data_IF_096286064186
#
_entry.id   IF_096286064186
#
_cell.length_a   1.000
_cell.length_b   1.000
_cell.length_c   1.000
_cell.angle_alpha   90.00
_cell.angle_beta   90.00
_cell.angle_gamma   90.00
#
_symmetry.space_group_name_H-M   'P 1'
#
loop_
_entity.id
_entity.type
_entity.pdbx_description
1 polymer ?
#
# COMPACT_ATOMS: atom_id res chain seq x y z
N UNK A 1 19.38 18.86 -20.50
CA UNK A 1 17.95 18.53 -19.63
C UNK A 1 18.31 17.53 -18.16
N UNK A 2 17.56 18.71 -16.94
CA UNK A 2 17.69 18.22 -15.77
C UNK A 2 17.34 16.51 -15.90
N UNK A 3 18.02 15.69 -14.98
CA UNK A 3 17.50 14.50 -14.56
C UNK A 3 17.04 14.93 -13.17
N UNK A 4 15.32 14.64 -13.00
CA UNK A 4 14.81 14.53 -11.89
C UNK A 4 14.91 13.63 -11.10
N UNK A 5 14.98 14.42 -9.77
CA UNK A 5 15.54 12.86 -8.97
C UNK A 5 14.43 12.16 -8.30
N UNK A 6 14.47 10.81 -7.81
CA UNK A 6 13.68 9.66 -7.18
C UNK A 6 12.57 10.63 -6.12
N UNK A 7 13.02 11.49 -5.62
CA UNK A 7 11.80 12.58 -4.77
C UNK A 7 10.74 12.72 -5.44
N UNK A 8 11.24 13.73 -6.63
CA UNK A 8 10.64 14.69 -7.70
C UNK A 8 9.43 13.79 -8.35
N UNK A 9 9.96 12.49 -8.93
CA UNK A 9 9.32 11.59 -9.33
C UNK A 9 8.18 11.20 -8.22
N UNK A 10 8.21 10.81 -7.51
CA UNK A 10 7.25 10.35 -5.88
C UNK A 10 6.33 11.50 -5.99
N UNK A 11 7.15 12.45 -5.74
CA UNK A 11 6.17 14.09 -5.25
C UNK A 11 4.74 13.84 -6.74
N UNK A 12 5.15 14.06 -7.66
CA UNK A 12 4.82 14.43 -9.13
C UNK A 12 3.72 12.98 -8.83
N UNK A 13 3.90 12.02 -9.05
CA UNK A 13 3.04 10.97 -8.52
C UNK A 13 2.25 10.95 -7.58
N UNK A 14 1.78 11.19 -6.80
CA UNK A 14 1.32 11.70 -5.32
C UNK A 14 0.42 12.39 -5.10
N UNK A 15 1.00 13.78 -6.07
CA UNK A 15 -0.21 14.77 -6.59
C UNK A 15 -1.00 14.42 -7.61
N UNK A 16 -0.92 13.42 -8.18
CA UNK A 16 -1.95 13.26 -9.50
C UNK A 16 -3.15 12.04 -8.71
N UNK A 17 -2.58 11.34 -7.92
CA UNK A 17 -3.54 10.65 -7.27
C UNK A 17 -4.87 11.47 -6.66
N UNK A 18 -6.02 11.16 -6.76
CA UNK A 18 -7.29 11.96 -6.52
C UNK A 18 -7.64 11.36 -5.01
N UNK A 19 -8.43 12.38 -4.23
CA UNK A 19 -8.60 11.98 -3.36
C UNK A 19 -9.69 11.56 -2.65
N UNK A 20 -9.82 10.18 -2.36
CA UNK A 20 -10.85 9.24 -1.86
C UNK A 20 -11.40 9.36 -0.52
N UNK A 21 -13.02 9.27 -0.43
CA UNK A 21 -13.29 8.89 0.88
C UNK A 21 -12.69 7.71 1.29
N UNK A 22 -13.30 7.34 2.37
CA UNK A 22 -12.69 5.85 3.37
C UNK A 22 -13.23 5.07 2.86
N UNK A 23 -15.05 4.99 1.88
CA UNK A 23 -15.58 4.13 1.87
C UNK A 23 -15.59 3.79 -0.10
N UNK A 24 -15.28 4.70 -0.48
CA UNK A 24 -15.31 4.36 -2.25
C UNK A 24 -14.09 3.08 -2.37
N UNK A 25 -14.04 2.42 -3.09
CA UNK A 25 -13.74 1.38 -3.76
C UNK A 25 -12.77 2.06 -4.20
N UNK A 26 -11.31 1.57 -4.81
CA UNK A 26 -10.29 1.89 -5.08
C UNK A 26 -10.32 1.60 -6.46
N UNK A 27 -9.60 2.08 -7.41
CA UNK A 27 -10.18 1.21 -9.30
C UNK A 27 -9.04 0.38 -9.07
N UNK A 28 -9.25 -0.45 -10.12
CA UNK A 28 -7.70 -1.25 -10.31
C UNK A 28 -6.67 -0.74 -11.09
N UNK A 29 -6.87 0.92 -11.53
CA UNK A 29 -5.77 1.13 -12.04
C UNK A 29 -6.10 2.88 -12.03
N UNK A 30 -5.31 3.68 -12.62
CA UNK A 30 -5.14 5.08 -12.55
C UNK A 30 -4.24 5.72 -13.69
N UNK A 31 -4.41 6.25 -14.58
CA UNK A 31 -3.53 7.09 -15.36
C UNK A 31 -2.68 8.54 -14.99
N UNK A 32 -1.45 8.13 -14.67
CA UNK A 32 -0.33 9.48 -14.29
C UNK A 32 0.16 9.50 -15.52
N UNK A 33 0.84 11.06 -15.29
CA UNK A 33 1.50 11.68 -16.44
C UNK A 33 2.96 12.04 -15.15
N UNK A 34 3.62 11.12 -16.11
CA UNK A 34 5.13 11.52 -14.90
C UNK A 34 6.27 11.95 -15.97
N UNK A 35 6.61 13.00 -15.47
CA UNK A 35 7.56 13.71 -16.58
C UNK A 35 7.37 14.01 -17.88
N UNK A 36 5.72 14.38 -18.32
CA UNK A 36 5.07 14.53 -19.68
C UNK A 36 4.79 13.17 -20.15
N UNK A 37 4.71 11.88 -19.54
CA UNK A 37 4.25 10.46 -20.23
C UNK A 37 3.50 10.00 -19.39
N UNK A 38 2.13 9.64 -20.13
CA UNK A 38 1.36 9.07 -19.76
C UNK A 38 1.10 7.49 -19.30
N UNK A 39 0.87 7.11 -17.96
CA UNK A 39 1.57 5.55 -17.49
C UNK A 39 0.20 5.34 -17.24
N UNK A 40 -0.12 3.99 -17.18
CA UNK A 40 -1.55 3.89 -16.17
C UNK A 40 -0.56 2.58 -15.41
N UNK A 41 -0.88 3.20 -14.07
CA UNK A 41 -0.85 2.41 -12.88
C UNK A 41 -2.05 1.67 -12.48
N UNK A 42 -1.80 0.34 -11.97
CA UNK A 42 -2.40 -0.85 -12.20
C UNK A 42 -1.68 -1.84 -11.66
N UNK A 43 -3.02 -2.40 -10.43
CA UNK A 43 -2.75 -3.75 -10.06
C UNK A 43 -2.32 -4.76 -10.60
N UNK A 44 -2.56 -4.84 -11.68
CA UNK A 44 -1.58 -5.97 -12.68
C UNK A 44 -0.35 -5.56 -12.66
N UNK A 45 -0.15 -4.45 -13.43
CA UNK A 45 1.24 -3.76 -13.61
C UNK A 45 2.24 -3.86 -12.52
N UNK A 46 1.75 -3.65 -11.20
CA UNK A 46 2.56 -4.03 -9.61
C UNK A 46 2.67 -5.46 -9.77
N UNK A 47 1.75 -6.30 -10.28
CA UNK A 47 2.20 -7.64 -9.83
C UNK A 47 2.87 -8.25 -10.71
N UNK A 48 2.94 -7.84 -12.24
CA UNK A 48 4.25 -7.54 -13.31
C UNK A 48 5.49 -7.98 -12.64
N UNK A 49 5.72 -6.73 -12.15
CA UNK A 49 6.87 -5.44 -11.92
C UNK A 49 7.31 -6.23 -10.89
N UNK A 50 6.79 -6.33 -10.09
CA UNK A 50 7.35 -7.46 -8.41
C UNK A 50 7.41 -9.12 -9.25
N UNK A 51 6.60 -10.00 -10.19
CA UNK A 51 6.79 -10.93 -10.51
C UNK A 51 5.81 -12.10 -9.46
N UNK A 52 4.81 -11.11 -8.82
CA UNK A 52 3.72 -11.67 -8.08
C UNK A 52 2.57 -12.56 -9.08
N UNK A 53 2.22 -13.52 -8.38
CA UNK A 53 0.91 -14.19 -8.84
C UNK A 53 -0.28 -13.42 -8.44
N UNK A 54 -1.34 -13.06 -8.73
CA UNK A 54 -2.63 -12.99 -8.15
C UNK A 54 -3.99 -13.74 -8.09
N UNK A 55 -4.44 -13.70 -6.72
CA UNK A 55 -5.06 -15.15 -6.41
C UNK A 55 -6.38 -15.26 -7.48
N UNK A 56 -6.49 -15.79 -7.95
CA UNK A 56 -7.93 -16.40 -9.12
C UNK A 56 -9.54 -16.26 -8.52
N UNK A 57 -9.36 -16.36 -6.70
CA UNK A 57 -10.35 -16.06 -6.21
C UNK A 57 -10.57 -14.70 -5.38
N UNK A 58 -11.28 -14.11 -4.96
CA UNK A 58 -11.39 -13.24 -3.70
C UNK A 58 -10.49 -13.11 -2.77
N UNK A 59 -9.07 -12.45 -2.46
CA UNK A 59 -8.30 -12.25 -1.22
C UNK A 59 -8.53 -10.93 -0.69
N UNK A 60 -7.75 -11.47 0.23
CA UNK A 60 -7.47 -9.79 0.98
C UNK A 60 -6.65 -8.96 0.02
N UNK A 61 -7.44 -7.41 -0.38
CA UNK A 61 -7.95 -6.88 0.78
C UNK A 61 -9.55 -6.91 0.25
N UNK A 62 -10.20 -7.52 -1.40
CA UNK A 62 -11.72 -7.49 -1.61
C UNK A 62 -11.86 -8.41 -0.48
N UNK A 63 -11.68 -9.35 -0.02
CA UNK A 63 -12.43 -9.83 1.17
C UNK A 63 -12.39 -9.10 2.54
N UNK A 64 -13.20 -8.07 2.99
CA UNK A 64 -12.82 -7.16 4.11
C UNK A 64 -13.35 -7.83 5.28
N UNK A 65 -12.03 -8.59 5.71
CA UNK A 65 -12.15 -9.23 7.09
C UNK A 65 -12.46 -8.33 8.30
N UNK A 66 -13.20 -9.20 8.78
CA UNK A 66 -14.52 -8.11 9.89
C UNK A 66 -13.01 -7.94 10.77
N UNK A 67 -12.65 -6.74 11.86
CA UNK A 67 -11.83 -7.10 12.95
C UNK A 67 -11.99 -5.56 13.39
N UNK A 68 -12.11 -6.35 14.79
CA UNK A 68 -12.55 -4.67 15.39
C UNK A 68 -11.02 -4.56 15.67
N UNK A 69 -10.85 -3.41 16.32
CA UNK A 69 -9.64 -2.69 16.26
C UNK A 69 -9.04 -3.74 17.64
N UNK A 70 -7.75 -3.88 16.68
CA UNK A 70 -6.62 -4.72 17.98
C UNK A 70 -5.66 -4.22 18.40
N UNK A 71 -5.37 -3.87 19.56
CA UNK A 71 -4.65 -3.31 20.64
C UNK A 71 -3.27 -4.19 20.60
N UNK A 72 -2.02 -3.35 20.17
CA UNK A 72 -0.79 -4.24 20.34
C UNK A 72 -0.63 -5.38 21.51
N UNK A 73 -1.22 -4.59 22.89
CA UNK A 73 -1.39 -5.38 24.11
C UNK A 73 -2.26 -6.83 24.07
N UNK A 74 -3.50 -6.91 23.26
CA UNK A 74 -4.01 -8.33 23.02
C UNK A 74 -3.52 -8.71 21.74
N UNK A 75 -2.68 -8.60 21.50
CA UNK A 75 -2.19 -9.83 20.15
C UNK A 75 -1.14 -11.02 20.73
N UNK A 76 -1.93 -12.19 20.13
CA UNK A 76 -1.35 -12.66 20.47
C UNK A 76 0.29 -12.85 20.40
N UNK A 77 0.93 -14.17 19.93
CA UNK A 77 3.02 -13.90 20.23
C UNK A 77 2.43 -14.13 18.70
N UNK A 78 1.75 -14.75 18.00
CA UNK A 78 2.29 -15.06 16.36
C UNK A 78 2.08 -13.57 15.71
N UNK A 79 0.73 -13.42 15.96
CA UNK A 79 0.53 -11.77 15.50
C UNK A 79 1.16 -10.71 15.95
N UNK A 80 2.15 -10.76 17.08
CA UNK A 80 2.95 -9.80 16.92
C UNK A 80 4.15 -10.00 16.39
N UNK A 81 4.93 -11.41 15.56
CA UNK A 81 5.98 -11.89 15.02
C UNK A 81 5.42 -11.42 13.08
N UNK A 82 4.31 -11.84 13.37
CA UNK A 82 3.33 -10.72 11.46
C UNK A 82 3.27 -9.43 11.62
N UNK A 83 3.06 -8.68 13.06
CA UNK A 83 3.21 -7.58 12.93
C UNK A 83 4.61 -6.68 12.64
N UNK A 84 5.95 -7.35 13.46
CA UNK A 84 7.14 -7.08 12.87
C UNK A 84 7.32 -7.39 11.55
N UNK A 85 7.15 -8.49 10.44
CA UNK A 85 7.70 -8.52 9.49
C UNK A 85 6.68 -7.66 8.47
N UNK A 86 5.46 -7.80 8.81
CA UNK A 86 4.76 -6.76 7.92
C UNK A 86 5.46 -5.11 7.85
N UNK A 87 5.16 -4.76 9.53
CA UNK A 87 5.87 -3.53 9.26
C UNK A 87 7.76 -3.02 8.70
N UNK A 88 8.20 -4.32 8.82
CA UNK A 88 9.54 -4.04 8.22
C UNK A 88 9.27 -4.25 6.58
N UNK A 89 8.60 -4.86 5.99
CA UNK A 89 8.40 -5.50 4.55
C UNK A 89 7.75 -5.51 3.72
N UNK A 90 6.69 -4.63 3.80
CA UNK A 90 4.69 -4.50 3.42
C UNK A 90 4.68 -3.63 3.70
N UNK A 91 4.35 -2.76 4.74
CA UNK A 91 3.54 -1.94 5.32
C UNK A 91 4.29 -1.38 6.65
N UNK A 92 5.75 -0.68 6.42
CA UNK A 92 5.77 0.18 7.15
C UNK A 92 5.01 1.22 7.85
N UNK A 93 4.75 1.35 8.72
CA UNK A 93 4.02 2.03 9.49
C UNK A 93 5.08 3.26 9.38
N UNK A 94 4.08 4.65 9.14
CA UNK A 94 4.87 6.09 9.49
C UNK A 94 4.39 6.44 10.64
N UNK A 95 3.14 6.51 11.45
CA UNK A 95 3.05 6.56 12.71
C UNK A 95 3.46 6.08 13.74
N UNK A 96 4.79 6.64 13.73
CA UNK A 96 5.72 6.87 15.40
C UNK A 96 4.99 7.34 16.30
N UNK A 97 3.72 7.51 16.56
CA UNK A 97 3.55 8.25 17.31
C UNK A 97 1.86 6.94 18.18
N UNK A 98 1.85 6.26 17.73
CA UNK A 98 0.96 5.69 19.00
C UNK A 98 1.33 4.18 18.12
N UNK A 99 2.27 3.36 18.60
CA UNK A 99 3.16 1.89 18.30
C UNK A 99 2.01 0.97 19.42
N UNK A 100 0.73 1.76 19.75
CA UNK A 100 -0.16 0.88 20.69
C UNK A 100 -1.55 0.24 19.85
N UNK A 101 -1.72 1.16 18.96
CA UNK A 101 -3.00 1.03 18.14
C UNK A 101 -2.93 0.19 16.93
N UNK A 102 -3.44 -0.55 16.31
CA UNK A 102 -3.02 -1.37 14.77
C UNK A 102 -4.31 -0.26 13.77
N UNK A 103 -3.95 0.00 12.99
CA UNK A 103 -4.75 0.31 12.24
C UNK A 103 -5.62 -0.55 11.65
N UNK A 104 -6.57 -0.51 11.19
CA UNK A 104 -7.67 -1.40 10.31
C UNK A 104 -7.29 -2.14 9.38
N UNK A 105 -6.53 -1.62 8.67
CA UNK A 105 -6.58 -2.07 7.55
C UNK A 105 -4.70 -3.38 6.93
N UNK A 106 -3.89 -3.14 8.21
CA UNK A 106 -2.70 -3.78 8.96
C UNK A 106 -3.56 -4.71 10.04
N UNK A 107 -4.48 -4.90 10.66
CA UNK A 107 -5.06 -5.58 11.49
C UNK A 107 -6.03 -6.57 11.08
N UNK A 108 -6.51 -6.33 9.41
CA UNK A 108 -7.17 -7.16 8.48
C UNK A 108 -6.45 -8.45 7.55
N UNK A 109 -5.22 -7.43 7.52
CA UNK A 109 -4.05 -7.77 6.47
C UNK A 109 -3.41 -9.08 7.29
N UNK A 110 -2.95 -9.06 8.80
CA UNK A 110 -2.43 -10.42 9.81
C UNK A 110 -3.31 -10.71 9.72
N UNK A 111 -4.76 -10.92 10.11
CA UNK A 111 -5.52 -11.98 10.39
C UNK A 111 -5.84 -12.43 9.28
N UNK A 112 -5.66 -12.01 7.70
CA UNK A 112 -5.79 -12.88 6.61
C UNK A 112 -4.37 -13.81 6.03
N UNK A 113 -3.18 -13.82 7.03
CA UNK A 113 -2.15 -14.13 7.13
C UNK A 113 -2.55 -14.98 8.02
N UNK A 114 -2.74 -14.61 8.93
CA UNK A 114 -2.93 -15.78 10.67
C UNK A 114 -4.12 -17.24 10.21
N UNK A 115 -4.82 -16.95 9.48
CA UNK A 115 -5.96 -17.79 8.64
C UNK A 115 -5.90 -17.56 7.44
N UNK A 116 -4.79 -18.06 7.01
CA UNK A 116 -4.57 -18.86 5.53
C UNK A 116 -5.24 -18.09 4.53
N UNK A 117 -5.51 -16.81 4.50
CA UNK A 117 -6.52 -15.89 3.45
C UNK A 117 -5.71 -15.95 1.73
N UNK A 118 -5.43 -16.29 0.56
CA UNK A 118 -5.31 -15.45 -0.36
C UNK A 118 -4.92 -13.81 -0.07
N UNK A 119 -4.41 -13.59 -0.67
CA UNK A 119 -3.70 -12.28 -0.33
C UNK A 119 -2.83 -11.61 -1.78
N UNK A 120 -4.19 -10.89 -2.21
CA UNK A 120 -3.35 -9.71 -2.81
C UNK A 120 -2.65 -8.58 -3.11
N UNK A 121 -1.48 -9.57 -2.49
CA UNK A 121 -0.24 -8.86 -2.27
C UNK A 121 -0.47 -7.06 -3.71
N UNK A 122 -0.29 -7.48 -4.81
CA UNK A 122 -0.12 -6.11 -5.25
C UNK A 122 -1.48 -5.15 -5.31
N UNK A 123 -2.81 -5.64 -5.41
CA UNK A 123 -4.06 -5.24 -4.54
C UNK A 123 -3.90 -4.06 -3.42
N UNK A 124 -3.02 -4.98 -2.37
CA UNK A 124 -3.20 -4.25 -1.03
C UNK A 124 -1.88 -2.97 -0.94
N UNK A 125 -1.02 -3.57 -2.21
CA UNK A 125 -0.03 -1.86 -2.10
C UNK A 125 -0.52 -1.02 -2.75
N UNK A 126 -1.26 -1.36 -4.07
CA UNK A 126 -2.27 -0.32 -4.98
C UNK A 126 -3.00 0.38 -3.82
N UNK A 127 -3.98 -0.22 -2.88
CA UNK A 127 -5.06 0.56 -1.99
C UNK A 127 -3.95 0.84 -1.21
N UNK A 128 -2.52 0.96 -0.73
CA UNK A 128 -1.86 1.24 0.69
C UNK A 128 -1.38 2.76 0.29
N UNK A 129 -1.07 2.88 -1.20
CA UNK A 129 -0.39 4.24 -2.28
C UNK A 129 -1.93 4.89 -1.91
N UNK A 130 -2.80 4.60 -2.55
CA UNK A 130 -4.10 5.44 -2.37
C UNK A 130 -4.16 5.83 -0.78
N UNK A 131 -4.14 5.07 0.23
CA UNK A 131 -4.54 5.61 1.67
C UNK A 131 -3.56 6.46 2.24
N UNK A 132 -2.24 6.40 2.06
CA UNK A 132 -1.17 7.54 2.12
C UNK A 132 -1.71 8.57 1.74
N UNK A 133 -2.08 8.91 -0.09
CA UNK A 133 -2.80 10.58 -0.15
C UNK A 133 -3.83 10.64 0.83
N UNK A 134 -4.27 10.62 1.74
CA UNK A 134 -5.70 10.47 2.77
C UNK A 134 -5.05 11.50 3.97
N UNK A 135 -3.92 10.58 4.66
CA UNK A 135 -2.80 11.15 5.62
C UNK A 135 -2.15 12.30 5.90
N UNK A 136 -2.70 13.55 4.78
CA UNK A 136 -1.57 14.63 5.36
C UNK A 136 -1.06 15.28 6.28
N UNK A 137 0.01 14.54 6.30
CA UNK A 137 1.25 15.59 7.03
C UNK A 137 2.15 16.05 6.35
N UNK A 138 2.58 16.69 6.38
CA UNK A 138 4.22 17.66 5.89
C UNK A 138 5.14 17.15 5.90
N UNK A 139 5.31 15.84 6.84
CA UNK A 139 6.59 15.13 7.49
C UNK A 139 7.18 13.48 7.09
N UNK A 140 5.54 13.03 6.17
CA UNK A 140 5.85 11.56 6.21
C UNK A 140 6.68 11.40 4.90
N UNK A 141 7.46 10.26 4.35
CA UNK A 141 8.04 9.56 3.42
C UNK A 141 6.96 8.81 2.32
N UNK A 142 6.63 9.38 1.21
CA UNK A 142 5.56 8.74 0.66
C UNK A 142 6.03 7.39 0.32
N UNK A 143 4.98 6.22 0.71
CA UNK A 143 5.36 4.44 0.76
C UNK A 143 5.35 4.63 -0.16
N UNK A 144 6.33 3.33 -0.75
CA UNK A 144 6.34 2.71 -2.32
C UNK A 144 7.73 3.19 -3.24
N UNK A 145 7.97 4.74 -2.64
CA UNK A 145 8.74 5.39 -3.57
C UNK A 145 9.91 4.67 -4.39
N UNK A 146 10.48 3.60 -4.24
CA UNK A 146 11.50 2.74 -4.90
C UNK A 146 10.26 2.02 -6.07
N UNK A 147 9.21 1.38 -5.68
CA UNK A 147 8.36 0.75 -6.68
C UNK A 147 7.64 1.77 -7.50
N UNK A 148 7.62 3.64 -7.34
CA UNK A 148 6.64 4.02 -8.27
C UNK A 148 8.08 4.92 -9.28
N UNK A 149 8.94 4.61 -8.48
CA UNK A 149 10.14 5.31 -9.76
C UNK A 149 10.56 4.24 -10.26
N UNK A 150 10.96 2.99 -10.32
CA UNK A 150 11.05 1.57 -11.23
C UNK A 150 9.41 1.89 -12.25
N UNK A 151 8.77 1.70 -11.80
CA UNK A 151 7.31 2.57 -12.68
C UNK A 151 8.15 3.36 -13.87
N UNK A 152 7.73 4.47 -13.23
CA UNK A 152 8.86 5.76 -14.33
C UNK A 152 9.90 5.92 -15.08
N UNK A 153 10.92 4.56 -14.01
CA UNK A 153 12.01 4.99 -15.06
C UNK A 153 11.80 3.37 -15.80
N UNK A 154 10.89 2.58 -15.65
CA UNK A 154 10.96 1.00 -16.64
C UNK A 154 10.24 1.42 -18.08
N UNK A 155 10.62 2.77 -18.39
CA UNK A 155 9.84 3.27 -20.01
C UNK A 155 11.70 2.91 -20.58
#
# INVERSE_FOLDING_TARGET
MSKFTTSQIVQEFYAQIPRFYRDDPYPDSLNVCLQGKKLNFSINRIAYLLKLSRPDAPGFPALRCASDRFAHGKLTKLYRTLNTIVSADIDPDDDLHDFRSLNLDRASLLYAIGNNVPIDLPAYIFGAIFRATNQHSETYSFPFGSLITRFAMGL
#
